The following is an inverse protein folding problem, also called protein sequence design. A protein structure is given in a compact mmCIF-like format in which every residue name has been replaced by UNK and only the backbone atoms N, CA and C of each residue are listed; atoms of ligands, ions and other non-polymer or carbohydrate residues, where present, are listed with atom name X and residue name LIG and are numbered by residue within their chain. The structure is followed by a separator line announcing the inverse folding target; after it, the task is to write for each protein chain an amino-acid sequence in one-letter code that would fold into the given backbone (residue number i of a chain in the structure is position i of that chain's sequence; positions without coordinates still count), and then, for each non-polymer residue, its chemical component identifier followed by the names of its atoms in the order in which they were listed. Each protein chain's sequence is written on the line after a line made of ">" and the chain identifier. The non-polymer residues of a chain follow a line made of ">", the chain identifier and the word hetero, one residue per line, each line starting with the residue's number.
data_IF_920773975756
#
_entry.id   IF_920773975756
#
_cell.length_a   1.000
_cell.length_b   1.000
_cell.length_c   1.000
_cell.angle_alpha   90.00
_cell.angle_beta   90.00
_cell.angle_gamma   90.00
#
_symmetry.space_group_name_H-M   'P 1'
#
loop_
_entity.id
_entity.type
_entity.pdbx_description
1 polymer ?
#
# COMPACT_ATOMS: atom_id res chain seq x y z
N UNK A 1 -3.57 21.39 15.74
CA UNK A 1 -2.03 22.00 17.09
C UNK A 1 -1.05 22.13 15.44
N UNK A 2 -0.43 20.94 15.38
CA UNK A 2 0.63 20.75 14.30
C UNK A 2 0.93 22.17 13.45
N UNK A 3 -0.15 21.96 12.33
CA UNK A 3 -0.29 22.94 11.33
C UNK A 3 -0.03 24.56 12.52
N UNK A 4 -0.71 24.33 12.99
CA UNK A 4 -0.96 26.26 13.61
C UNK A 4 0.33 25.96 14.27
N UNK A 5 1.10 25.34 15.03
CA UNK A 5 2.56 25.81 15.71
C UNK A 5 3.56 26.35 14.56
N UNK A 6 3.43 25.66 13.46
CA UNK A 6 4.20 25.55 12.14
C UNK A 6 3.99 26.63 11.05
N UNK A 7 2.81 27.17 11.33
CA UNK A 7 2.56 28.25 10.64
C UNK A 7 2.79 29.30 11.78
N UNK A 8 2.50 29.93 13.05
CA UNK A 8 3.29 30.67 14.10
C UNK A 8 4.57 30.77 14.14
N UNK A 9 5.41 29.58 14.28
CA UNK A 9 6.84 29.57 13.65
C UNK A 9 7.66 30.29 12.51
N UNK A 10 6.66 29.92 11.62
CA UNK A 10 6.96 30.52 10.14
C UNK A 10 6.58 32.42 10.22
N UNK A 11 5.26 32.37 10.40
CA UNK A 11 4.87 33.81 10.78
C UNK A 11 5.78 34.59 11.66
N UNK A 12 6.48 34.57 12.93
CA UNK A 12 7.21 35.02 13.68
C UNK A 12 8.66 35.34 12.91
N UNK A 13 8.95 33.83 12.51
CA UNK A 13 10.52 34.33 11.26
C UNK A 13 10.05 35.39 9.91
N UNK A 14 9.24 35.55 9.50
CA UNK A 14 8.60 36.49 8.75
C UNK A 14 8.67 37.90 9.15
N UNK A 15 8.13 38.22 10.45
CA UNK A 15 7.78 39.17 10.68
C UNK A 15 9.13 39.47 11.76
N UNK A 16 10.08 39.05 11.93
CA UNK A 16 11.20 39.53 12.64
C UNK A 16 12.05 40.08 11.26
N UNK A 17 12.14 39.09 10.72
CA UNK A 17 12.84 39.63 9.43
C UNK A 17 12.79 40.69 8.47
N UNK A 18 10.83 40.93 7.98
CA UNK A 18 10.66 41.56 7.83
C UNK A 18 10.11 43.02 8.75
N UNK A 19 10.55 42.90 9.93
CA UNK A 19 10.76 44.27 10.97
C UNK A 19 11.93 44.94 10.83
N UNK A 20 12.73 44.09 10.37
CA UNK A 20 14.09 44.42 10.61
C UNK A 20 14.51 45.18 8.81
N UNK A 21 13.77 44.46 8.13
CA UNK A 21 14.34 45.34 6.71
C UNK A 21 13.88 46.43 6.49
N UNK A 22 12.24 46.87 6.91
CA UNK A 22 11.43 47.70 7.38
C UNK A 22 12.31 49.21 8.02
N UNK A 23 13.14 48.79 9.13
CA UNK A 23 13.55 49.78 9.90
C UNK A 23 14.89 50.41 9.28
N UNK A 24 15.52 49.75 8.89
CA UNK A 24 17.04 50.03 8.35
C UNK A 24 16.86 50.47 6.53
N UNK A 25 16.50 51.81 6.56
CA UNK A 25 16.16 52.81 5.15
C UNK A 25 17.81 52.91 4.34
N UNK A 26 18.84 52.88 5.18
CA UNK A 26 19.96 52.84 4.53
C UNK A 26 20.60 51.40 4.71
N UNK A 27 20.23 50.54 3.46
CA UNK A 27 20.71 48.95 2.94
C UNK A 27 22.01 48.20 3.47
N UNK A 28 22.75 49.31 4.87
CA UNK A 28 23.29 48.31 5.31
C UNK A 28 23.31 47.46 6.55
N UNK A 29 24.19 45.98 5.96
CA UNK A 29 23.34 44.44 6.02
C UNK A 29 24.51 44.94 7.63
N UNK A 30 23.68 44.82 8.31
CA UNK A 30 24.25 45.06 9.94
C UNK A 30 24.38 43.71 10.48
N UNK A 31 25.25 43.42 11.34
CA UNK A 31 25.62 42.11 11.76
C UNK A 31 24.41 41.37 11.88
N UNK A 32 23.49 42.21 13.12
CA UNK A 32 21.86 41.66 13.68
C UNK A 32 21.24 41.06 12.48
N UNK A 33 21.36 42.07 11.28
CA UNK A 33 20.24 41.29 10.38
C UNK A 33 20.67 40.32 9.45
N UNK A 34 21.98 40.38 9.16
CA UNK A 34 22.37 39.02 9.14
C UNK A 34 22.58 37.81 10.18
N UNK A 35 22.69 37.52 11.39
CA UNK A 35 22.16 36.90 12.57
C UNK A 35 20.61 36.86 12.38
N UNK A 36 20.00 37.70 12.49
CA UNK A 36 18.50 36.89 12.19
C UNK A 36 17.84 36.59 10.60
N UNK A 37 18.68 36.46 9.28
CA UNK A 37 18.40 35.57 8.63
C UNK A 37 19.13 34.49 8.74
N UNK A 38 19.83 34.60 9.08
CA UNK A 38 20.73 33.23 9.37
C UNK A 38 20.05 32.00 10.34
N UNK A 39 19.81 32.79 11.67
CA UNK A 39 18.68 32.14 12.59
C UNK A 39 17.48 31.70 12.07
N UNK A 40 16.84 32.68 11.33
CA UNK A 40 15.13 31.98 10.32
C UNK A 40 15.70 31.30 9.24
N UNK A 41 16.67 30.80 8.95
CA UNK A 41 17.16 29.77 7.76
C UNK A 41 17.26 28.89 8.57
N UNK A 42 17.83 28.32 9.39
CA UNK A 42 18.45 27.60 10.35
C UNK A 42 16.85 26.70 10.81
N UNK A 43 15.81 27.60 11.60
CA UNK A 43 14.83 27.40 12.17
C UNK A 43 13.76 26.78 10.67
N UNK A 44 14.00 27.70 9.65
CA UNK A 44 13.04 26.91 8.82
C UNK A 44 13.21 25.62 8.21
N UNK A 45 14.83 25.16 7.89
CA UNK A 45 15.29 23.94 7.86
C UNK A 45 14.98 22.68 8.88
N UNK A 46 15.08 22.85 10.01
CA UNK A 46 14.86 22.40 11.58
C UNK A 46 13.29 21.96 11.25
N UNK A 47 12.49 23.13 10.74
CA UNK A 47 11.17 22.82 10.56
C UNK A 47 10.47 21.90 9.66
N UNK A 48 11.29 21.77 8.45
CA UNK A 48 11.20 21.04 7.35
C UNK A 48 11.64 19.40 7.90
N UNK A 49 13.10 19.36 8.48
CA UNK A 49 13.06 18.21 9.30
C UNK A 49 12.17 17.24 9.66
N UNK A 50 11.86 17.90 10.73
CA UNK A 50 10.79 17.55 11.95
C UNK A 50 9.60 17.32 11.38
N UNK A 51 8.83 18.47 10.61
CA UNK A 51 7.67 17.71 9.94
C UNK A 51 7.75 16.26 8.89
N UNK A 52 8.71 16.54 7.92
CA UNK A 52 9.74 15.03 7.37
C UNK A 52 9.35 13.99 8.32
N UNK A 53 10.05 14.07 8.93
CA UNK A 53 10.42 12.75 10.31
C UNK A 53 8.94 12.62 11.19
N UNK A 54 7.90 13.73 11.38
CA UNK A 54 6.65 13.02 11.62
C UNK A 54 6.12 12.52 10.70
N UNK A 55 5.75 12.95 9.50
CA UNK A 55 5.22 12.24 8.39
C UNK A 55 5.86 10.59 8.42
N UNK A 56 7.45 10.66 8.02
CA UNK A 56 7.87 9.37 8.12
C UNK A 56 7.10 8.44 9.15
N UNK A 57 7.43 8.72 10.27
CA UNK A 57 6.69 8.10 11.66
C UNK A 57 5.82 7.77 11.72
N UNK A 58 4.54 7.86 11.14
CA UNK A 58 3.33 8.01 11.16
C UNK A 58 3.00 6.82 10.16
N UNK A 59 3.84 6.76 9.11
CA UNK A 59 3.93 6.21 7.67
C UNK A 59 4.12 4.77 8.14
N UNK A 60 5.23 4.79 9.48
CA UNK A 60 6.50 3.82 9.92
C UNK A 60 5.86 3.17 10.92
N UNK A 61 4.80 3.51 11.62
CA UNK A 61 4.24 2.68 12.73
C UNK A 61 2.48 2.57 12.12
N UNK A 62 2.42 3.12 10.58
CA UNK A 62 0.90 2.21 10.19
C UNK A 62 1.58 0.48 9.27
N UNK A 63 2.68 0.97 8.50
CA UNK A 63 3.43 -0.30 8.38
C UNK A 63 3.40 -1.37 9.42
N UNK A 64 4.36 -0.75 10.52
CA UNK A 64 4.76 -1.64 11.20
C UNK A 64 3.47 -2.36 12.13
N UNK A 65 2.08 -2.26 12.36
CA UNK A 65 0.83 -2.56 12.49
C UNK A 65 0.46 -3.71 11.50
N UNK A 66 0.64 -3.24 10.18
CA UNK A 66 -0.04 -3.96 9.16
C UNK A 66 1.03 -4.85 8.57
N UNK A 67 1.62 -4.52 8.81
CA UNK A 67 3.05 -5.69 8.00
C UNK A 67 3.08 -6.99 7.99
N UNK A 68 2.69 -8.02 9.23
CA UNK A 68 2.90 -9.53 9.89
C UNK A 68 1.56 -9.55 8.77
N UNK A 69 0.46 -8.94 9.05
CA UNK A 69 -0.93 -9.33 8.08
C UNK A 69 -1.20 -9.18 6.41
N UNK A 70 -0.43 -8.06 5.88
CA UNK A 70 0.23 -7.98 4.81
C UNK A 70 0.84 -9.09 4.05
N UNK A 71 2.00 -9.11 4.78
CA UNK A 71 3.02 -10.41 4.26
C UNK A 71 2.04 -11.33 4.71
N UNK A 72 1.32 -12.17 5.75
CA UNK A 72 0.49 -13.00 5.41
C UNK A 72 -0.43 -13.26 4.15
N UNK A 73 -1.04 -12.51 3.88
CA UNK A 73 -2.15 -12.33 2.82
C UNK A 73 -1.00 -12.61 1.77
N UNK A 74 -0.20 -11.48 1.40
CA UNK A 74 0.90 -12.18 0.37
C UNK A 74 1.17 -13.11 -0.40
N UNK A 75 1.56 -14.01 1.40
CA UNK A 75 2.11 -15.48 1.40
C UNK A 75 0.99 -16.39 0.76
N UNK A 76 -0.16 -16.13 1.25
CA UNK A 76 -1.30 -17.55 0.92
C UNK A 76 -1.90 -16.88 -0.26
N UNK A 77 -1.99 -16.09 -0.68
CA UNK A 77 -2.32 -15.42 -2.27
C UNK A 77 -1.31 -15.91 -3.31
N UNK A 78 0.17 -16.05 -2.94
CA UNK A 78 1.26 -16.66 -3.51
C UNK A 78 1.05 -18.00 -3.66
N UNK A 79 0.96 -18.88 -2.89
CA UNK A 79 0.44 -20.13 -2.83
C UNK A 79 -0.38 -20.82 -3.61
N UNK A 80 -1.86 -19.60 -3.52
CA UNK A 80 -3.21 -19.85 -4.15
C UNK A 80 -2.89 -19.73 -5.95
N UNK A 81 -1.96 -18.48 -5.88
CA UNK A 81 -1.70 -18.52 -7.17
C UNK A 81 -0.73 -20.19 -7.70
N UNK A 82 0.02 -20.58 -7.09
CA UNK A 82 0.79 -21.64 -7.49
C UNK A 82 -0.03 -22.87 -7.82
N UNK A 83 -0.95 -23.03 -7.01
CA UNK A 83 -1.99 -24.27 -7.15
C UNK A 83 -3.27 -23.78 -8.43
N UNK A 84 -3.45 -22.58 -8.36
CA UNK A 84 -4.48 -22.13 -9.50
C UNK A 84 -3.72 -22.39 -10.83
N UNK A 85 -2.86 -22.07 -11.17
CA UNK A 85 -2.07 -22.02 -11.86
C UNK A 85 -1.52 -23.85 -12.60
N UNK A 86 -1.34 -24.19 -11.54
CA UNK A 86 -1.33 -26.23 -11.69
C UNK A 86 -3.08 -26.87 -12.06
N UNK A 87 -3.77 -26.04 -11.88
CA UNK A 87 -5.45 -26.51 -11.93
C UNK A 87 -5.82 -26.04 -13.24
N UNK A 88 -5.82 -24.84 -13.49
CA UNK A 88 -5.24 -23.89 -14.94
C UNK A 88 -4.90 -25.07 -16.37
N UNK A 89 -2.90 -25.56 -15.76
CA UNK A 89 -2.36 -25.81 -16.86
C UNK A 89 -3.31 -27.84 -17.21
N UNK A 90 -3.61 -27.99 -15.83
CA UNK A 90 -4.57 -29.52 -15.69
C UNK A 90 -5.52 -29.32 -17.04
N UNK A 91 -6.60 -28.47 -16.61
CA UNK A 91 -7.96 -28.19 -17.26
C UNK A 91 -7.64 -27.76 -18.73
N UNK A 92 -6.29 -27.56 -18.97
CA UNK A 92 -6.16 -27.17 -20.72
C UNK A 92 -5.57 -28.76 -21.07
N UNK A 93 -4.51 -29.29 -20.25
CA UNK A 93 -4.05 -30.77 -20.70
C UNK A 93 -5.79 -31.78 -20.98
N UNK A 94 -6.14 -31.54 -19.92
CA UNK A 94 -7.83 -32.40 -20.22
C UNK A 94 -8.70 -31.97 -21.49
N UNK A 95 -8.59 -30.65 -21.59
CA UNK A 95 -9.49 -30.23 -23.11
C UNK A 95 -8.38 -30.49 -23.90
N UNK A 96 -7.19 -30.81 -24.71
CA UNK A 96 -6.18 -31.24 -25.34
C UNK A 96 -6.25 -32.51 -25.20
N UNK A 97 -6.85 -33.13 -24.26
CA UNK A 97 -6.74 -35.19 -24.18
C UNK A 97 -5.09 -35.83 -24.24
N UNK A 98 -4.34 -34.76 -23.56
CA UNK A 98 -2.54 -34.98 -22.56
C UNK A 98 -3.51 -35.35 -21.74
N UNK A 99 -2.74 -36.31 -21.55
CA UNK A 99 -2.80 -37.28 -19.94
C UNK A 99 -1.88 -36.52 -18.82
N UNK A 100 -2.34 -36.13 -17.79
CA UNK A 100 -1.94 -35.55 -16.50
C UNK A 100 0.12 -36.65 -16.27
N UNK A 101 0.95 -36.18 -16.59
CA UNK A 101 2.23 -36.94 -16.13
C UNK A 101 2.38 -37.06 -14.48
N UNK A 102 1.42 -36.41 -13.50
CA UNK A 102 1.70 -36.15 -12.41
C UNK A 102 0.07 -36.06 -11.88
N UNK A 103 -0.03 -36.48 -11.00
CA UNK A 103 -1.49 -36.34 -10.62
C UNK A 103 -1.42 -35.34 -9.24
N UNK A 104 -1.93 -34.10 -9.55
CA UNK A 104 -1.91 -33.01 -8.57
C UNK A 104 -2.99 -33.46 -7.52
N UNK A 105 -2.97 -33.24 -6.40
CA UNK A 105 -3.93 -33.16 -5.40
C UNK A 105 -4.02 -32.25 -5.09
N UNK A 106 -5.17 -30.99 -5.48
CA UNK A 106 -4.89 -29.32 -4.43
C UNK A 106 -5.25 -29.54 -2.92
N UNK A 107 -4.47 -28.43 -1.99
CA UNK A 107 -4.67 -28.55 -0.64
C UNK A 107 -5.72 -27.03 -0.53
N UNK A 108 -7.18 -27.76 -0.50
CA UNK A 108 -8.20 -27.01 -0.35
C UNK A 108 -8.33 -25.82 0.68
N UNK A 109 -7.24 -26.26 1.81
CA UNK A 109 -7.15 -25.87 2.84
C UNK A 109 -6.30 -24.70 2.60
N UNK A 110 -6.08 -24.12 1.59
CA UNK A 110 -5.14 -22.92 1.19
C UNK A 110 -6.33 -21.75 1.02
N UNK A 111 -6.76 -22.32 -0.21
CA UNK A 111 -8.16 -21.05 -0.47
C UNK A 111 -8.85 -20.81 0.86
N UNK A 112 -9.32 -21.30 1.50
CA UNK A 112 -9.92 -21.15 2.85
C UNK A 112 -9.11 -20.38 3.76
N UNK A 113 -7.82 -20.63 3.76
CA UNK A 113 -6.76 -19.42 4.93
C UNK A 113 -6.95 -18.20 4.15
N UNK A 114 -6.61 -18.09 2.51
CA UNK A 114 -6.15 -17.11 2.40
C UNK A 114 -7.64 -15.82 2.35
N UNK A 115 -8.97 -16.64 2.37
CA UNK A 115 -10.07 -15.80 2.50
C UNK A 115 -9.96 -15.60 4.08
N UNK A 116 -10.04 -16.60 5.07
CA UNK A 116 -9.45 -16.10 6.36
C UNK A 116 -8.97 -15.18 6.41
N UNK A 117 -7.97 -15.05 6.03
CA UNK A 117 -6.83 -13.94 6.08
C UNK A 117 -7.43 -12.81 5.62
N UNK A 118 -7.71 -12.90 4.33
CA UNK A 118 -8.51 -11.60 4.03
C UNK A 118 -9.09 -10.82 4.38
N UNK A 119 -10.73 -11.98 4.97
CA UNK A 119 -11.29 -10.82 5.85
C UNK A 119 -10.84 -10.47 6.79
N UNK A 120 -10.18 -11.31 7.70
CA UNK A 120 -9.20 -10.26 8.64
C UNK A 120 -8.89 -9.57 8.69
N UNK A 121 -8.37 -9.24 7.34
CA UNK A 121 -7.61 -7.89 7.32
C UNK A 121 -8.02 -6.68 7.42
N UNK A 122 -9.35 -7.40 6.43
CA UNK A 122 -10.27 -6.33 5.89
C UNK A 122 -10.83 -5.58 7.32
N UNK A 123 -11.24 -6.69 8.19
CA UNK A 123 -12.39 -6.35 9.31
C UNK A 123 -11.55 -5.73 10.39
N UNK A 124 -10.18 -6.11 10.37
CA UNK A 124 -9.82 -5.79 12.14
C UNK A 124 -8.58 -4.87 11.73
N UNK A 125 -8.09 -4.43 10.33
CA UNK A 125 -7.07 -3.60 9.94
C UNK A 125 -7.22 -2.68 9.05
N UNK A 126 -8.38 -3.21 8.23
CA UNK A 126 -9.12 -2.00 6.99
C UNK A 126 -8.88 -0.91 7.54
N UNK A 127 -9.34 -0.13 8.90
CA UNK A 127 -9.35 1.39 9.33
C UNK A 127 -7.45 2.31 8.99
N UNK A 128 -6.57 1.63 9.46
CA UNK A 128 -5.48 1.22 9.14
C UNK A 128 -4.87 1.46 8.05
N UNK A 129 -5.38 0.37 7.21
CA UNK A 129 -4.64 -0.15 6.03
C UNK A 129 -4.80 1.04 5.03
N UNK A 130 -4.08 0.63 3.90
CA UNK A 130 -3.70 1.60 2.62
C UNK A 130 -5.14 1.38 1.59
N UNK A 131 -5.95 2.62 1.57
CA UNK A 131 -6.97 2.22 0.60
C UNK A 131 -6.77 1.80 -0.38
N UNK A 132 -5.77 1.97 -1.16
CA UNK A 132 -5.64 1.13 -2.22
C UNK A 132 -5.60 -0.19 -1.93
N UNK A 133 -4.96 -1.11 -0.56
CA UNK A 133 -5.39 -2.32 -0.84
C UNK A 133 -6.43 -2.56 -0.43
N UNK A 134 -7.16 -2.03 0.67
CA UNK A 134 -8.72 -1.73 0.77
C UNK A 134 -9.46 -2.14 -0.47
N UNK A 135 -9.80 -1.37 -1.41
CA UNK A 135 -10.12 -0.77 -2.75
C UNK A 135 -9.51 -2.59 -3.64
N UNK A 136 -8.51 -2.89 -3.82
CA UNK A 136 -8.14 -4.05 -4.71
C UNK A 136 -8.68 -5.14 -4.03
N UNK A 137 -8.64 -5.39 -2.69
CA UNK A 137 -9.18 -6.87 -1.73
C UNK A 137 -11.03 -7.12 -2.45
N UNK A 138 -11.98 -5.32 -2.11
CA UNK A 138 -13.22 -5.16 -2.45
C UNK A 138 -13.41 -5.64 -3.82
N UNK A 139 -12.22 -5.22 -4.87
CA UNK A 139 -12.57 -5.90 -6.48
C UNK A 139 -11.74 -7.05 -6.64
N UNK A 140 -10.75 -7.27 -5.60
CA UNK A 140 -10.66 -9.05 -5.83
C UNK A 140 -11.92 -9.88 -5.46
N UNK A 141 -13.19 -9.84 -4.64
CA UNK A 141 -13.68 -10.36 -3.48
C UNK A 141 -14.94 -10.26 -5.05
N UNK A 142 -15.25 -9.32 -5.72
CA UNK A 142 -16.00 -8.97 -6.52
C UNK A 142 -16.58 -9.53 -7.53
N UNK A 143 -14.78 -10.01 -8.26
CA UNK A 143 -14.45 -10.50 -9.32
C UNK A 143 -14.55 -12.06 -9.30
N UNK A 144 -14.03 -12.53 -8.12
CA UNK A 144 -13.89 -13.89 -7.62
C UNK A 144 -15.46 -14.57 -7.34
N UNK A 145 -16.34 -13.54 -7.09
CA UNK A 145 -17.99 -13.88 -6.92
C UNK A 145 -18.95 -13.99 -8.42
N UNK A 146 -18.14 -13.28 -9.22
CA UNK A 146 -18.70 -14.08 -10.74
C UNK A 146 -18.07 -14.29 -11.18
N UNK A 147 -16.67 -14.85 -11.10
CA UNK A 147 -16.12 -16.02 -11.67
C UNK A 147 -16.88 -17.09 -11.67
N UNK A 148 -17.39 -17.58 -9.74
CA UNK A 148 -17.93 -18.26 -9.25
C UNK A 148 -19.48 -18.39 -10.08
N UNK A 149 -20.12 -17.13 -10.13
CA UNK A 149 -21.42 -17.03 -10.75
C UNK A 149 -21.46 -17.76 -12.38
N UNK A 150 -20.24 -17.10 -13.28
CA UNK A 150 -20.07 -17.46 -14.70
C UNK A 150 -19.96 -18.91 -14.73
N UNK A 151 -18.88 -19.43 -13.31
CA UNK A 151 -18.79 -21.10 -13.94
C UNK A 151 -20.44 -21.51 -13.84
N UNK A 152 -20.86 -21.55 -12.38
CA UNK A 152 -22.39 -22.10 -12.04
C UNK A 152 -23.09 -22.09 -13.35
N UNK A 153 -23.24 -21.00 -14.06
CA UNK A 153 -24.19 -20.88 -15.55
C UNK A 153 -23.63 -21.12 -16.11
N UNK A 154 -22.33 -22.24 -16.53
CA UNK A 154 -21.68 -22.75 -17.66
C UNK A 154 -21.71 -21.65 -19.02
N UNK A 155 -21.18 -20.24 -18.43
CA UNK A 155 -20.87 -19.00 -19.25
C UNK A 155 -19.07 -19.50 -18.81
N UNK A 156 -18.77 -20.41 -18.57
CA UNK A 156 -17.33 -20.25 -17.93
C UNK A 156 -16.93 -21.85 -17.78
N UNK A 157 -16.05 -22.57 -18.68
CA UNK A 157 -15.51 -23.99 -18.61
C UNK A 157 -14.31 -23.42 -17.53
N UNK A 158 -14.15 -24.69 -17.43
CA UNK A 158 -12.82 -25.24 -15.84
C UNK A 158 -11.79 -24.36 -16.00
N UNK A 159 -11.07 -24.25 -17.05
CA UNK A 159 -10.31 -23.58 -17.88
C UNK A 159 -10.00 -22.29 -17.39
N UNK A 160 -11.51 -22.25 -18.00
CA UNK A 160 -11.75 -20.43 -18.42
C UNK A 160 -12.06 -20.15 -16.97
N UNK A 161 -12.68 -20.31 -15.99
CA UNK A 161 -12.53 -20.47 -14.30
C UNK A 161 -11.17 -19.99 -14.09
N UNK A 162 -10.59 -20.62 -13.85
CA UNK A 162 -9.33 -20.78 -13.44
C UNK A 162 -7.54 -19.60 -13.75
N UNK A 163 -8.16 -19.52 -15.13
CA UNK A 163 -7.51 -18.81 -15.62
C UNK A 163 -8.00 -17.15 -15.39
N UNK A 164 -9.09 -17.10 -15.60
CA UNK A 164 -10.16 -15.41 -14.82
C UNK A 164 -9.33 -15.73 -13.59
N UNK A 165 -10.01 -16.99 -12.65
CA UNK A 165 -9.29 -16.67 -11.26
C UNK A 165 -7.84 -16.06 -10.85
N UNK A 166 -6.79 -16.90 -11.71
CA UNK A 166 -5.17 -16.66 -11.64
C UNK A 166 -5.02 -15.33 -11.88
N UNK A 167 -5.62 -14.75 -12.99
CA UNK A 167 -5.70 -13.11 -13.13
C UNK A 167 -5.96 -12.07 -12.64
N UNK A 168 -7.18 -12.59 -11.76
CA UNK A 168 -7.54 -12.07 -10.43
C UNK A 168 -6.57 -12.00 -9.49
N UNK A 169 -6.54 -13.20 -9.08
CA UNK A 169 -5.18 -12.97 -8.33
C UNK A 169 -3.85 -12.32 -8.94
N UNK A 170 -3.65 -12.22 -9.85
CA UNK A 170 -2.10 -11.97 -10.37
C UNK A 170 -2.47 -10.25 -9.58
N UNK A 171 -3.76 -9.44 -9.83
CA UNK A 171 -3.91 -8.12 -10.30
C UNK A 171 -3.86 -7.75 -8.43
N UNK A 172 -4.35 -8.78 -7.65
CA UNK A 172 -4.74 -8.31 -6.18
C UNK A 172 -3.05 -8.32 -5.73
N UNK A 173 -2.12 -9.56 -6.14
CA UNK A 173 -0.39 -9.83 -5.87
C UNK A 173 0.01 -8.67 -5.96
N UNK A 174 -0.32 -7.73 -7.32
CA UNK A 174 0.36 -6.58 -7.77
C UNK A 174 0.29 -5.83 -6.60
N UNK A 175 -0.93 -5.61 -6.66
CA UNK A 175 -0.91 -4.23 -5.69
C UNK A 175 -0.97 -4.26 -4.26
N UNK A 176 -0.71 -5.60 -3.58
CA UNK A 176 0.04 -5.85 -2.38
C UNK A 176 1.61 -6.07 -2.49
N UNK A 177 2.30 -6.33 -3.75
CA UNK A 177 3.42 -6.37 -3.94
C UNK A 177 4.31 -5.06 -3.96
N UNK A 178 3.50 -4.21 -4.64
CA UNK A 178 3.61 -2.42 -4.92
C UNK A 178 3.58 -1.78 -2.90
N UNK A 179 2.31 -2.12 -2.71
CA UNK A 179 2.21 -1.84 -1.49
C UNK A 179 3.36 -1.77 -0.16
N UNK A 180 3.67 -3.08 -0.09
CA UNK A 180 4.51 -3.73 0.84
C UNK A 180 6.41 -3.52 0.06
N UNK A 181 6.44 -3.35 -1.04
CA UNK A 181 7.70 -2.34 -1.65
C UNK A 181 7.85 -0.85 -1.11
N UNK A 182 6.69 -0.27 -0.84
CA UNK A 182 6.61 1.68 -0.50
C UNK A 182 6.88 1.27 0.00
N UNK A 183 6.39 0.45 1.23
CA UNK A 183 6.49 0.48 3.13
C UNK A 183 8.12 -0.01 3.41
N UNK A 184 8.74 -0.72 2.85
CA UNK A 184 9.81 -1.52 2.94
C UNK A 184 11.13 -0.81 2.09
N UNK A 185 10.92 0.07 1.46
CA UNK A 185 11.45 1.44 0.97
C UNK A 185 11.93 2.39 1.48
N UNK A 186 10.83 2.65 3.14
CA UNK A 186 11.20 3.50 3.94
C UNK A 186 12.53 2.74 5.00
#
# INVERSE_FOLDING_TARGET
>A
MINLLIGGILGLIIATVGFDLTQNPDRNLTIQTVTNIVIALATFVAVAINYLSIKSQKESRRWEVNKDVLIKVSTTLSDLMAQTSKLSDNAFNDLQGIPEEHKFSPDNSIYSKFEQYLEHTVSVYGPLLNKEVVAAIAKYKKIDSNITHAYEIDEFDIFQAYDASYAAQEELMKTLNKTIKKYAAI
#
